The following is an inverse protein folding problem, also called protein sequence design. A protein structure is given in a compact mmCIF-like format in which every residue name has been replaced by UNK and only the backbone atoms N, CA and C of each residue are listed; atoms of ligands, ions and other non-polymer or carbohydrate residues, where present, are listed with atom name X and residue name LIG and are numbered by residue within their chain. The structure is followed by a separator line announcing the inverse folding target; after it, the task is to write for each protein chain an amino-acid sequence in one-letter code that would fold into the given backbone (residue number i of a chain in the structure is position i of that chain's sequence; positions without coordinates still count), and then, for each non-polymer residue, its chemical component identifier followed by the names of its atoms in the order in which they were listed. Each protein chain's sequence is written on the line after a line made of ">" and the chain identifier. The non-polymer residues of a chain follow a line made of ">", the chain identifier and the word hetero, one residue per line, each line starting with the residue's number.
data_IF_222624920270
#
_entry.id   IF_222624920270
#
_cell.length_a   1.000
_cell.length_b   1.000
_cell.length_c   1.000
_cell.angle_alpha   90.00
_cell.angle_beta   90.00
_cell.angle_gamma   90.00
#
_symmetry.space_group_name_H-M   'P 1'
#
loop_
_entity.id
_entity.type
_entity.pdbx_description
1 polymer ?
#
# COMPACT_ATOMS: atom_id res chain seq x y z
N UNK A 1 15.62 27.86 10.22
CA UNK A 1 14.27 27.54 10.02
C UNK A 1 13.32 28.27 10.74
N UNK A 2 12.24 28.46 9.95
CA UNK A 2 10.49 29.18 10.33
C UNK A 2 10.28 28.28 11.86
N UNK A 3 9.14 29.23 11.76
CA UNK A 3 8.68 28.86 13.16
C UNK A 3 7.75 27.56 13.43
N UNK A 4 7.40 27.17 11.72
CA UNK A 4 6.44 25.93 12.26
C UNK A 4 7.90 25.00 11.68
N UNK A 5 8.73 24.84 10.86
CA UNK A 5 10.02 24.05 11.31
C UNK A 5 10.46 23.80 12.66
N UNK A 6 10.48 24.82 13.47
CA UNK A 6 10.89 24.89 14.84
C UNK A 6 9.72 23.87 15.38
N UNK A 7 8.76 24.42 15.47
CA UNK A 7 7.80 23.37 15.76
C UNK A 7 7.53 22.02 15.78
N UNK A 8 8.04 21.77 14.73
CA UNK A 8 8.27 20.46 13.47
C UNK A 8 8.97 19.64 14.23
N UNK A 9 10.46 20.31 14.80
CA UNK A 9 11.50 19.62 15.05
C UNK A 9 11.83 19.18 16.67
N UNK A 10 10.08 19.89 17.25
CA UNK A 10 10.18 19.47 19.01
C UNK A 10 9.71 18.20 19.23
N UNK A 11 10.58 17.68 20.44
CA UNK A 11 10.46 15.74 20.85
C UNK A 11 8.96 15.73 21.35
N UNK A 12 8.40 17.02 21.88
CA UNK A 12 7.07 17.04 22.57
C UNK A 12 6.23 16.71 21.73
N UNK A 13 6.48 17.44 20.54
CA UNK A 13 4.79 17.19 19.31
C UNK A 13 5.28 16.01 18.84
N UNK A 14 6.35 14.82 18.75
CA UNK A 14 6.69 13.61 18.19
C UNK A 14 5.84 13.09 19.71
N UNK A 15 5.90 13.17 20.69
CA UNK A 15 5.17 12.49 21.78
C UNK A 15 3.74 12.41 21.77
N UNK A 16 3.44 13.54 21.27
CA UNK A 16 1.75 13.93 21.03
C UNK A 16 1.43 13.41 19.92
N UNK A 17 2.19 13.42 18.56
CA UNK A 17 1.34 12.42 18.11
C UNK A 17 1.63 10.85 17.94
N UNK A 18 2.48 10.14 18.82
CA UNK A 18 2.73 9.26 18.84
C UNK A 18 1.36 8.76 20.69
N UNK A 19 1.13 9.52 20.88
CA UNK A 19 0.29 9.18 21.95
C UNK A 19 -1.53 8.94 21.39
N UNK A 20 -0.91 10.33 20.62
CA UNK A 20 -2.66 10.50 19.71
C UNK A 20 -2.85 9.18 18.80
N UNK A 21 -1.61 8.87 18.41
CA UNK A 21 -1.88 7.38 17.67
C UNK A 21 -1.92 6.22 18.08
N UNK A 22 -1.26 5.68 19.54
CA UNK A 22 -1.96 4.38 20.48
C UNK A 22 -3.40 4.54 20.92
N UNK A 23 -3.32 5.76 21.81
CA UNK A 23 -4.55 5.91 22.37
C UNK A 23 -5.93 5.77 21.65
N UNK A 24 -5.72 6.40 20.29
CA UNK A 24 -6.80 6.27 19.56
C UNK A 24 -6.96 5.13 18.74
N UNK A 25 -5.85 4.19 18.37
CA UNK A 25 -5.34 3.19 17.75
C UNK A 25 -6.43 1.75 18.57
N UNK A 26 -5.63 2.34 19.88
CA UNK A 26 -6.45 1.04 20.66
C UNK A 26 -7.74 1.29 20.90
N UNK A 27 -8.68 2.41 20.76
CA UNK A 27 -9.93 2.74 21.08
C UNK A 27 -10.41 2.10 19.99
N UNK A 28 -9.90 2.48 18.66
CA UNK A 28 -10.85 1.98 17.22
C UNK A 28 -10.24 -0.11 17.65
N UNK A 29 -9.17 -0.74 17.78
CA UNK A 29 -9.13 -2.15 17.67
C UNK A 29 -10.21 -2.59 19.52
N UNK A 30 -10.60 -1.84 20.13
CA UNK A 30 -11.71 -2.00 20.85
C UNK A 30 -12.96 -2.13 20.44
N UNK A 31 -13.39 -0.88 19.97
CA UNK A 31 -14.30 -1.20 19.19
C UNK A 31 -14.65 -2.16 17.90
N UNK A 32 -13.20 -2.45 16.99
CA UNK A 32 -13.47 -3.04 16.49
C UNK A 32 -13.81 -5.08 17.22
N UNK A 33 -13.00 -4.98 18.34
CA UNK A 33 -13.35 -6.46 18.73
C UNK A 33 -15.29 -6.52 19.21
N UNK A 34 -15.66 -5.38 19.60
CA UNK A 34 -16.77 -5.40 19.72
C UNK A 34 -17.86 -5.58 18.58
N UNK A 35 -17.29 -5.25 17.69
CA UNK A 35 -18.10 -5.67 15.96
C UNK A 35 -18.03 -6.87 16.10
N UNK A 36 -17.81 -8.00 16.44
CA UNK A 36 -17.20 -9.33 16.35
C UNK A 36 -18.97 -9.85 16.67
N UNK A 37 -19.22 -9.46 17.38
CA UNK A 37 -20.65 -10.22 18.12
C UNK A 37 -21.56 -9.45 16.72
N UNK A 38 -21.34 -8.75 15.37
CA UNK A 38 -22.38 -8.63 14.44
C UNK A 38 -21.99 -9.12 14.02
N UNK A 39 -20.76 -10.02 13.50
CA UNK A 39 -19.88 -10.56 12.35
C UNK A 39 -21.15 -11.84 11.62
N UNK A 40 -21.56 -12.81 13.08
CA UNK A 40 -22.66 -13.85 12.52
C UNK A 40 -23.84 -13.28 11.72
N UNK A 41 -24.82 -12.27 12.48
CA UNK A 41 -26.06 -11.85 12.40
C UNK A 41 -25.64 -10.91 11.00
N UNK A 42 -24.30 -9.72 10.68
CA UNK A 42 -24.26 -9.08 9.54
C UNK A 42 -23.54 -8.85 8.98
N UNK A 43 -22.86 -9.97 8.50
CA UNK A 43 -21.28 -9.85 7.55
C UNK A 43 -21.07 -8.68 6.87
N UNK A 44 -21.41 -8.13 5.77
CA UNK A 44 -21.63 -6.97 5.44
C UNK A 44 -21.90 -5.46 6.11
N UNK A 45 -22.70 -5.70 7.07
CA UNK A 45 -22.53 -4.92 8.36
C UNK A 45 -21.43 -4.23 9.19
N UNK A 46 -20.83 -5.67 9.54
CA UNK A 46 -19.49 -5.84 10.37
C UNK A 46 -18.24 -4.96 9.33
N UNK A 47 -18.38 -5.43 7.69
CA UNK A 47 -17.39 -5.33 7.25
C UNK A 47 -17.13 -3.40 6.81
N UNK A 48 -18.57 -2.82 6.31
CA UNK A 48 -18.12 -1.69 6.42
C UNK A 48 -18.08 -0.83 7.77
N UNK A 49 -18.52 -0.93 8.63
CA UNK A 49 -18.03 -0.38 10.24
C UNK A 49 -16.61 -0.61 10.22
N UNK A 50 -16.32 -1.72 10.30
CA UNK A 50 -14.60 -1.63 10.25
C UNK A 50 -13.90 -1.47 9.42
N UNK A 51 -14.42 -0.94 7.77
CA UNK A 51 -13.78 -0.17 7.04
C UNK A 51 -13.42 1.46 7.15
N UNK A 52 -14.23 1.94 8.20
CA UNK A 52 -14.96 3.19 8.59
C UNK A 52 -13.94 3.42 10.01
N UNK A 53 -14.03 2.85 10.68
CA UNK A 53 -12.99 3.04 12.19
C UNK A 53 -11.77 2.53 11.36
N UNK A 54 -11.64 1.41 10.46
CA UNK A 54 -10.05 0.89 9.58
C UNK A 54 -9.21 2.75 9.24
N UNK A 55 -10.25 3.40 8.60
CA UNK A 55 -9.89 4.71 8.28
C UNK A 55 -8.92 5.85 9.22
N UNK A 56 -9.48 5.64 10.49
CA UNK A 56 -8.96 6.45 11.77
C UNK A 56 -7.10 6.41 11.98
N UNK A 57 -7.00 4.56 11.78
CA UNK A 57 -5.34 4.61 12.21
C UNK A 57 -4.32 5.33 10.59
N UNK A 58 -4.65 4.83 9.66
CA UNK A 58 -3.98 5.13 8.74
C UNK A 58 -3.86 6.45 8.38
N UNK A 59 -5.01 7.11 8.41
CA UNK A 59 -5.43 8.64 8.54
C UNK A 59 -4.14 9.79 8.50
N UNK A 60 -3.87 9.30 10.21
CA UNK A 60 -2.78 10.08 10.56
C UNK A 60 -1.39 9.65 10.54
N UNK A 61 -1.35 8.80 9.54
CA UNK A 61 -0.14 8.27 9.07
C UNK A 61 -0.07 9.02 7.91
N UNK A 62 -1.02 8.65 7.17
CA UNK A 62 -1.03 9.89 5.65
C UNK A 62 -0.75 10.88 6.13
N UNK A 63 -1.32 11.56 7.15
CA UNK A 63 -1.18 13.19 7.69
C UNK A 63 0.44 13.80 7.75
N UNK A 64 1.18 12.31 8.67
CA UNK A 64 2.44 13.09 8.92
C UNK A 64 2.99 12.42 7.93
N UNK A 65 2.97 11.40 6.58
CA UNK A 65 3.46 11.65 5.43
C UNK A 65 3.52 12.82 4.70
N UNK A 66 2.18 13.40 4.50
CA UNK A 66 2.29 14.32 3.59
C UNK A 66 2.38 16.24 4.26
N UNK A 67 1.19 16.19 4.88
CA UNK A 67 1.30 17.28 5.86
C UNK A 67 2.60 17.74 6.89
N UNK A 68 2.80 16.68 7.60
CA UNK A 68 4.16 17.22 8.65
C UNK A 68 5.44 16.85 8.32
N UNK A 69 5.59 15.97 6.76
CA UNK A 69 6.76 15.40 6.28
C UNK A 69 7.28 16.42 5.32
N UNK A 70 6.08 16.60 4.98
CA UNK A 70 5.68 18.03 3.73
C UNK A 70 6.11 16.97 2.56
N UNK A 71 5.66 15.70 2.45
CA UNK A 71 6.19 15.13 0.82
C UNK A 71 5.34 15.48 0.14
N UNK A 72 5.23 15.74 -1.00
CA UNK A 72 4.21 15.95 -1.86
C UNK A 72 4.09 14.84 -3.10
N UNK A 73 2.68 13.88 -3.19
CA UNK A 73 3.05 12.91 -4.55
C UNK A 73 2.00 13.54 -4.82
N UNK A 74 2.54 13.07 -6.05
CA UNK A 74 2.45 13.30 -7.52
C UNK A 74 1.99 12.55 -8.31
N UNK A 75 0.84 12.55 -8.98
CA UNK A 75 0.20 11.16 -9.85
C UNK A 75 0.49 11.64 -11.20
N UNK A 76 1.15 10.85 -11.86
CA UNK A 76 0.88 10.70 -13.20
C UNK A 76 0.17 9.71 -13.91
N UNK A 77 -0.73 10.09 -14.30
CA UNK A 77 -1.69 9.05 -15.21
C UNK A 77 -2.19 9.78 -16.42
N UNK A 78 -3.28 8.87 -17.14
CA UNK A 78 -4.16 8.86 -18.26
C UNK A 78 -5.44 9.64 -17.62
N UNK A 79 -5.60 11.11 -18.41
CA UNK A 79 -7.01 11.39 -17.80
C UNK A 79 -8.23 11.20 -17.91
N UNK A 80 -8.29 10.28 -18.69
CA UNK A 80 -9.13 9.71 -19.36
C UNK A 80 -9.59 8.74 -17.87
N UNK A 81 -8.38 7.90 -17.45
CA UNK A 81 -8.49 6.72 -16.96
C UNK A 81 -9.16 7.55 -15.41
N UNK A 82 -8.30 8.48 -14.88
CA UNK A 82 -7.85 9.00 -13.66
C UNK A 82 -9.85 9.29 -12.78
N UNK A 83 -10.89 9.87 -13.28
CA UNK A 83 -12.27 9.75 -13.38
C UNK A 83 -12.56 8.48 -12.45
N UNK A 84 -12.16 7.54 -12.60
CA UNK A 84 -12.82 5.95 -12.24
C UNK A 84 -11.66 5.67 -11.53
N UNK A 85 -10.72 5.85 -10.46
CA UNK A 85 -10.31 5.15 -9.38
C UNK A 85 -10.74 5.86 -8.18
N UNK A 86 -11.18 4.80 -7.63
CA UNK A 86 -11.97 5.03 -6.34
C UNK A 86 -13.42 4.11 -6.45
N UNK A 87 -13.71 4.02 -8.00
CA UNK A 87 -15.21 4.02 -7.94
C UNK A 87 -15.28 2.12 -8.48
N UNK A 88 -14.37 1.76 -8.43
CA UNK A 88 -14.03 0.37 -8.16
C UNK A 88 -12.59 -0.19 -7.68
N UNK A 89 -12.86 -1.52 -7.62
CA UNK A 89 -11.80 -2.71 -7.10
C UNK A 89 -10.82 -2.83 -8.09
N UNK A 90 -9.48 -2.15 -7.54
CA UNK A 90 -8.21 -2.00 -8.64
C UNK A 90 -7.05 -2.89 -7.50
N UNK A 91 -6.29 -3.72 -7.98
CA UNK A 91 -5.04 -3.79 -8.04
C UNK A 91 -3.94 -3.27 -8.82
N UNK A 92 -3.06 -2.46 -7.06
CA UNK A 92 -2.12 -1.37 -7.31
C UNK A 92 -0.82 -2.34 -7.06
N UNK A 93 -0.18 -2.59 -8.28
CA UNK A 93 1.27 -2.44 -7.95
C UNK A 93 2.23 -1.69 -8.03
N UNK A 94 3.12 -1.95 -6.86
CA UNK A 94 4.28 -0.91 -6.24
C UNK A 94 5.77 -1.57 -6.64
N UNK A 95 7.02 -0.84 -6.67
CA UNK A 95 7.98 -0.77 -6.98
C UNK A 95 8.25 -1.42 -5.34
N UNK A 96 9.30 -2.03 -4.75
CA UNK A 96 9.41 -2.35 -3.33
C UNK A 96 10.92 -1.47 -3.13
N UNK A 97 11.14 -0.06 -3.03
CA UNK A 97 12.69 0.29 -2.62
C UNK A 97 12.74 1.08 -1.10
N UNK A 98 12.00 1.85 -0.51
CA UNK A 98 12.28 2.18 0.93
C UNK A 98 10.94 1.03 1.90
N UNK A 99 11.16 1.51 2.88
CA UNK A 99 10.46 0.94 4.08
C UNK A 99 8.93 1.30 4.25
N UNK A 100 9.08 2.97 4.01
CA UNK A 100 7.74 3.18 3.72
C UNK A 100 7.05 3.39 2.00
N UNK A 101 7.20 2.45 1.81
CA UNK A 101 6.66 2.71 0.46
C UNK A 101 4.50 2.41 0.47
N UNK A 102 4.41 1.16 1.43
CA UNK A 102 3.27 0.96 1.33
C UNK A 102 2.79 2.45 2.21
N UNK A 103 2.85 3.67 2.82
CA UNK A 103 2.30 4.88 2.90
C UNK A 103 2.06 5.49 1.78
N UNK A 104 2.84 5.28 0.96
CA UNK A 104 2.57 6.29 -0.76
C UNK A 104 1.35 5.12 -1.00
N UNK A 105 1.36 3.99 -0.98
CA UNK A 105 -0.04 3.34 -1.43
C UNK A 105 -1.35 3.76 -0.67
N UNK A 106 -1.23 3.95 0.81
CA UNK A 106 -2.13 5.00 1.16
C UNK A 106 -2.69 5.96 1.04
N UNK A 107 -1.62 7.19 0.65
CA UNK A 107 -1.73 8.44 0.29
C UNK A 107 -2.24 8.44 -0.97
N UNK A 108 -2.35 7.36 -1.94
CA UNK A 108 -3.16 7.34 -2.63
C UNK A 108 -4.65 6.56 -3.15
N UNK A 109 -4.98 5.99 -2.15
CA UNK A 109 -5.92 5.60 -1.79
C UNK A 109 -6.57 6.34 -0.79
N UNK A 110 -5.98 7.33 0.04
CA UNK A 110 -7.08 8.58 0.99
C UNK A 110 -7.03 9.48 -0.64
N UNK A 111 -6.69 10.08 -1.48
CA UNK A 111 -6.98 10.40 -2.50
C UNK A 111 -8.24 10.25 -3.30
N UNK A 112 -8.98 8.90 -3.37
CA UNK A 112 -9.66 8.60 -3.72
C UNK A 112 -10.73 8.27 -2.48
N UNK A 113 -10.04 8.13 -1.61
CA UNK A 113 -11.70 7.19 -0.88
C UNK A 113 -11.40 5.91 -0.71
N UNK A 114 -11.01 5.56 -0.57
CA UNK A 114 -10.98 3.84 -0.06
C UNK A 114 -9.82 3.54 0.59
N UNK A 115 -9.23 4.36 1.51
CA UNK A 115 -8.15 4.41 2.04
C UNK A 115 -8.50 3.34 3.83
N UNK A 116 -9.52 3.24 3.98
CA UNK A 116 -10.52 2.67 5.47
C UNK A 116 -10.22 0.92 4.66
N UNK A 117 -10.70 0.78 3.10
CA UNK A 117 -10.98 -0.30 2.60
C UNK A 117 -9.87 -1.30 2.11
N UNK A 118 -8.79 -0.43 2.20
CA UNK A 118 -7.06 -0.69 1.23
C UNK A 118 -6.60 -2.08 1.78
N UNK A 119 -5.78 -2.99 0.87
CA UNK A 119 -5.81 -4.06 0.67
C UNK A 119 -4.22 -4.30 0.70
N UNK A 120 -3.61 -5.13 0.93
CA UNK A 120 -2.58 -5.61 0.76
C UNK A 120 -1.69 -6.91 1.12
N UNK A 121 -1.08 -7.47 0.04
CA UNK A 121 -0.41 -8.86 0.57
C UNK A 121 1.07 -8.86 1.69
N UNK A 122 0.55 -8.64 2.96
CA UNK A 122 1.73 -8.49 4.49
C UNK A 122 1.59 -10.08 4.62
N UNK A 123 2.80 -9.62 4.99
CA UNK A 123 3.71 -10.68 5.52
C UNK A 123 3.04 -11.25 7.47
N UNK A 124 2.78 -12.30 7.29
CA UNK A 124 1.99 -13.25 8.74
C UNK A 124 2.22 -12.24 9.64
N UNK A 125 3.98 -12.01 9.90
CA UNK A 125 3.99 -11.20 11.26
C UNK A 125 3.91 -10.21 11.05
N UNK A 126 3.01 -9.17 10.34
CA UNK A 126 2.52 -8.01 10.70
C UNK A 126 0.83 -8.17 11.33
N UNK A 127 0.35 -9.38 11.22
CA UNK A 127 -0.81 -9.38 11.88
C UNK A 127 -0.74 -9.31 13.61
N UNK A 128 0.51 -9.65 14.38
CA UNK A 128 0.85 -9.69 15.29
C UNK A 128 1.42 -7.92 15.94
N UNK A 129 1.54 -7.19 15.23
CA UNK A 129 1.92 -5.68 15.54
C UNK A 129 0.72 -5.79 15.95
N UNK A 130 0.90 -4.64 16.81
CA UNK A 130 -0.40 -4.09 17.79
C UNK A 130 -1.00 -2.82 16.96
N UNK A 131 -2.63 -2.73 17.15
CA UNK A 131 -2.88 -1.29 16.33
C UNK A 131 -3.28 -1.65 14.99
N UNK A 132 -2.06 -1.78 14.31
CA UNK A 132 -1.88 -2.28 12.67
C UNK A 132 -2.29 -3.32 12.40
N UNK A 133 -1.77 -4.37 12.63
CA UNK A 133 -2.01 -5.85 12.41
C UNK A 133 -3.43 -6.51 13.03
N UNK A 134 -3.84 -5.71 14.03
CA UNK A 134 -5.51 -5.71 14.72
C UNK A 134 -6.14 -5.33 13.87
N UNK A 135 -6.05 -3.92 13.54
CA UNK A 135 -6.93 -3.41 12.46
C UNK A 135 -6.99 -4.38 11.01
N UNK A 136 -5.78 -4.88 10.52
CA UNK A 136 -5.61 -5.29 9.11
C UNK A 136 -6.47 -6.53 9.57
N UNK A 137 -6.49 -7.26 10.82
CA UNK A 137 -7.35 -8.62 10.72
C UNK A 137 -9.13 -8.48 10.90
N UNK A 138 -8.99 -7.33 11.52
CA UNK A 138 -10.83 -6.87 11.14
C UNK A 138 -10.72 -6.31 10.09
N UNK A 139 -10.05 -6.08 9.14
CA UNK A 139 -10.50 -5.64 7.66
C UNK A 139 -10.10 -7.31 6.70
N UNK A 140 -10.06 -8.14 6.74
CA UNK A 140 -9.83 -9.12 6.12
C UNK A 140 -8.33 -8.97 5.37
N UNK A 141 -7.13 -8.41 5.75
CA UNK A 141 -5.91 -8.18 5.51
C UNK A 141 -5.26 -9.41 4.83
N UNK A 142 -4.66 -9.97 4.03
CA UNK A 142 -4.30 -10.75 3.37
C UNK A 142 -3.15 -11.54 3.63
N UNK A 143 -2.62 -12.12 4.53
CA UNK A 143 -1.66 -12.22 5.20
C UNK A 143 -1.07 -13.78 4.27
N UNK A 144 0.37 -13.94 3.87
CA UNK A 144 1.20 -14.53 3.60
C UNK A 144 2.74 -15.61 4.52
N UNK A 145 2.86 -16.31 4.34
CA UNK A 145 3.97 -16.55 5.21
C UNK A 145 5.50 -16.83 4.64
N UNK A 146 5.23 -16.63 3.49
CA UNK A 146 6.41 -16.78 2.44
C UNK A 146 6.79 -17.62 1.89
N UNK A 147 6.06 -19.16 2.14
CA UNK A 147 5.73 -20.34 1.70
C UNK A 147 4.82 -20.74 1.02
N UNK A 148 5.23 -21.00 -0.39
CA UNK A 148 4.40 -20.98 -1.71
C UNK A 148 3.19 -22.01 -1.30
N UNK A 149 3.83 -23.23 -1.42
CA UNK A 149 2.83 -24.54 -0.76
C UNK A 149 1.69 -24.22 0.52
N UNK A 150 1.95 -23.31 1.27
CA UNK A 150 1.15 -23.23 2.33
C UNK A 150 0.23 -21.96 1.79
N UNK A 151 0.80 -20.84 1.38
CA UNK A 151 0.04 -19.73 0.77
C UNK A 151 -0.41 -19.94 -0.33
N UNK A 152 -0.53 -20.84 -1.13
CA UNK A 152 -1.57 -20.67 -2.48
C UNK A 152 -2.97 -21.12 -1.97
N UNK A 153 -3.14 -22.07 -1.16
CA UNK A 153 -4.53 -22.39 -0.53
C UNK A 153 -4.93 -21.24 0.05
N UNK A 154 -4.03 -20.61 1.15
CA UNK A 154 -5.00 -19.64 2.40
C UNK A 154 -5.34 -18.22 1.72
N UNK A 155 -4.02 -17.37 0.74
CA UNK A 155 -3.74 -16.30 0.14
C UNK A 155 -4.75 -16.60 -0.89
N UNK A 156 -5.28 -17.76 -1.57
CA UNK A 156 -6.47 -17.64 -2.85
C UNK A 156 -7.83 -17.59 -2.16
N UNK A 157 -8.10 -18.82 -0.83
CA UNK A 157 -9.49 -18.51 -0.34
C UNK A 157 -9.70 -16.88 0.46
N UNK A 158 -8.39 -16.17 0.93
CA UNK A 158 -8.52 -15.01 1.40
C UNK A 158 -8.95 -13.67 0.11
N UNK A 159 -8.36 -13.75 -0.95
CA UNK A 159 -8.82 -13.09 -1.38
C UNK A 159 -10.07 -13.21 -2.89
N UNK A 160 -10.69 -14.90 -2.43
CA UNK A 160 -12.07 -14.76 -2.71
C UNK A 160 -12.74 -14.22 -2.03
N UNK A 161 -12.78 -14.17 -0.35
CA UNK A 161 -13.61 -13.49 0.59
C UNK A 161 -13.55 -11.98 -0.02
N UNK A 162 -12.53 -11.77 -0.66
CA UNK A 162 -12.45 -10.21 -0.77
C UNK A 162 -13.86 -9.71 -2.25
N UNK A 163 -14.23 -10.76 -2.90
CA UNK A 163 -14.76 -10.64 -3.85
C UNK A 163 -15.97 -9.97 -3.88
N UNK A 164 -16.45 -10.30 -2.21
CA UNK A 164 -18.09 -9.99 -1.65
C UNK A 164 -17.78 -8.79 -1.00
N UNK A 165 -16.57 -7.77 -0.74
CA UNK A 165 -16.80 -6.77 0.23
C UNK A 165 -17.26 -5.73 -0.58
N UNK A 166 -17.99 -4.95 0.35
CA UNK A 166 -18.89 -4.12 0.68
C UNK A 166 -18.60 -2.67 -0.14
N UNK A 167 -17.07 -2.59 0.00
CA UNK A 167 -16.54 -1.25 -0.51
C UNK A 167 -15.54 -1.17 -0.93
N UNK A 168 -15.07 -0.02 -1.99
CA UNK A 168 -14.17 -0.45 -3.59
C UNK A 168 -12.94 -0.40 -2.13
N UNK A 169 -11.87 -0.95 -2.87
CA UNK A 169 -10.69 -1.11 -2.32
C UNK A 169 -9.96 -0.93 -3.41
N UNK A 170 -8.28 -0.54 -2.82
CA UNK A 170 -7.05 -1.60 -3.68
C UNK A 170 -6.46 -1.77 -3.30
N UNK A 171 -5.61 -3.15 -3.68
CA UNK A 171 -5.33 -4.38 -3.19
C UNK A 171 -4.08 -4.15 -3.87
N UNK A 172 -2.80 -3.54 -2.80
CA UNK A 172 -1.60 -3.44 -2.72
C UNK A 172 -0.78 -4.52 -2.94
N UNK A 173 0.25 -4.59 -4.00
CA UNK A 173 1.33 -5.48 -3.85
C UNK A 173 2.18 -5.71 -4.91
N UNK A 174 3.20 -6.11 -4.14
CA UNK A 174 5.06 -6.02 -4.49
C UNK A 174 5.18 -6.76 -5.07
N UNK A 175 5.36 -6.66 -6.14
CA UNK A 175 5.77 -7.68 -7.51
C UNK A 175 7.24 -8.38 -7.56
N UNK A 176 8.21 -7.47 -6.95
CA UNK A 176 9.45 -7.74 -6.11
C UNK A 176 9.53 -8.64 -5.38
N UNK A 177 8.67 -8.67 -4.47
CA UNK A 177 8.66 -9.31 -3.31
C UNK A 177 9.53 -9.52 -2.28
N UNK A 178 10.86 -8.66 -2.74
CA UNK A 178 11.66 -7.99 -1.61
C UNK A 178 11.75 -6.07 -2.02
N UNK A 179 12.25 -5.85 -1.05
CA UNK A 179 13.08 -4.14 -1.09
C UNK A 179 14.36 -4.51 -2.23
N UNK A 180 14.30 -3.58 -3.07
CA UNK A 180 15.61 -3.38 -4.01
C UNK A 180 16.50 -3.30 -3.18
N UNK A 181 17.94 -3.52 -3.46
CA UNK A 181 19.39 -3.36 -3.23
C UNK A 181 19.86 -3.26 -3.79
N UNK A 182 21.33 -2.53 -4.05
CA UNK A 182 22.10 -2.87 -5.15
C UNK A 182 22.63 -3.86 -5.38
N UNK A 183 22.97 -4.55 -4.45
CA UNK A 183 23.16 -6.36 -4.32
C UNK A 183 22.35 -7.40 -4.99
N UNK A 184 21.22 -7.06 -4.88
CA UNK A 184 19.72 -7.84 -5.26
C UNK A 184 19.85 -7.22 -6.61
N UNK A 185 19.75 -6.06 -7.23
CA UNK A 185 19.36 -5.72 -8.62
C UNK A 185 20.47 -6.51 -9.50
N UNK A 186 21.50 -6.50 -9.49
CA UNK A 186 22.84 -7.16 -9.66
C UNK A 186 22.98 -8.76 -9.88
N UNK A 187 22.37 -9.39 -8.75
CA UNK A 187 21.83 -11.03 -9.15
C UNK A 187 20.74 -10.95 -9.69
N UNK A 188 19.87 -10.06 -9.77
CA UNK A 188 18.56 -10.05 -10.71
C UNK A 188 18.83 -9.38 -12.10
N UNK A 189 20.24 -8.56 -12.61
CA UNK A 189 20.21 -8.86 -13.83
C UNK A 189 20.68 -9.82 -14.55
N UNK A 190 21.84 -10.26 -13.35
CA UNK A 190 22.57 -11.76 -14.45
C UNK A 190 21.40 -12.95 -14.24
N UNK A 191 20.36 -13.51 -13.44
CA UNK A 191 19.25 -13.73 -13.99
C UNK A 191 18.22 -12.89 -15.15
N UNK A 192 18.29 -12.13 -15.29
CA UNK A 192 17.52 -11.47 -16.17
C UNK A 192 18.72 -12.10 -17.88
N UNK A 193 19.93 -12.03 -17.62
CA UNK A 193 20.61 -12.21 -18.77
C UNK A 193 20.82 -13.74 -19.49
N UNK A 194 20.67 -14.66 -18.09
CA UNK A 194 21.11 -16.16 -18.19
C UNK A 194 19.61 -16.30 -18.51
N UNK A 195 18.59 -15.48 -18.22
CA UNK A 195 17.11 -15.76 -19.11
C UNK A 195 16.71 -15.24 -20.40
N UNK A 196 16.96 -14.43 -21.09
CA UNK A 196 17.21 -13.74 -21.83
C UNK A 196 15.97 -12.51 -21.73
N UNK A 197 16.15 -12.55 -20.61
CA UNK A 197 14.99 -11.10 -20.06
C UNK A 197 15.67 -9.86 -20.14
N UNK A 198 14.51 -8.72 -20.79
CA UNK A 198 15.41 -7.41 -20.64
C UNK A 198 15.86 -7.02 -18.96
N UNK A 199 16.80 -6.62 -19.41
CA UNK A 199 17.17 -5.78 -18.31
C UNK A 199 16.72 -4.44 -17.39
N UNK A 200 16.59 -4.44 -16.72
CA UNK A 200 15.78 -3.77 -15.62
C UNK A 200 16.89 -2.30 -15.16
N UNK A 201 16.59 -1.60 -15.21
CA UNK A 201 17.60 -0.03 -14.55
C UNK A 201 17.31 -0.08 -13.26
N UNK A 202 15.56 0.17 -13.08
CA UNK A 202 15.32 0.51 -11.55
C UNK A 202 14.18 -0.71 -10.94
N UNK A 203 14.28 -1.67 -10.87
CA UNK A 203 13.60 -2.81 -10.42
C UNK A 203 13.87 -4.29 -10.33
N UNK A 204 13.78 -5.16 -9.24
CA UNK A 204 14.10 -6.15 -9.51
C UNK A 204 13.11 -6.67 -10.63
N UNK A 205 13.43 -7.96 -11.28
CA UNK A 205 12.35 -8.93 -11.55
C UNK A 205 11.32 -9.32 -10.95
N UNK A 206 10.24 -9.23 -11.74
CA UNK A 206 9.04 -9.66 -10.46
C UNK A 206 8.88 -11.18 -10.49
N UNK A 207 8.35 -11.21 -9.21
CA UNK A 207 8.10 -12.55 -8.71
C UNK A 207 6.58 -12.90 -9.04
N UNK A 208 6.26 -13.45 -9.92
CA UNK A 208 4.80 -13.49 -10.97
C UNK A 208 3.91 -14.81 -10.19
N UNK A 209 4.20 -15.20 -9.79
CA UNK A 209 3.29 -16.86 -8.84
C UNK A 209 2.24 -15.47 -7.98
N UNK A 210 2.82 -15.05 -7.23
CA UNK A 210 1.52 -14.15 -5.89
C UNK A 210 0.69 -12.99 -6.66
N UNK A 211 0.89 -12.62 -7.72
CA UNK A 211 0.26 -11.89 -9.09
C UNK A 211 -0.45 -12.65 -9.69
N UNK A 212 -0.04 -13.78 -10.30
CA UNK A 212 -0.91 -14.59 -10.87
C UNK A 212 -2.23 -15.08 -10.42
N UNK A 213 -1.67 -15.73 -9.09
CA UNK A 213 -2.91 -15.78 -7.91
C UNK A 213 -3.95 -14.54 -7.53
N UNK A 214 -3.24 -13.47 -7.28
CA UNK A 214 -4.39 -12.72 -7.38
C UNK A 214 -5.41 -11.98 -8.47
N UNK A 215 -4.77 -11.63 -9.54
CA UNK A 215 -5.37 -11.60 -10.70
C UNK A 215 -6.10 -12.76 -10.83
N UNK A 216 -6.18 -14.15 -10.43
CA UNK A 216 -7.06 -15.24 -11.11
C UNK A 216 -8.19 -15.42 -10.03
N UNK A 217 -7.58 -15.16 -8.67
CA UNK A 217 -8.87 -14.67 -7.53
C UNK A 217 -9.81 -13.84 -7.72
N UNK A 218 -9.32 -12.87 -7.92
CA UNK A 218 -9.51 -11.21 -7.89
C UNK A 218 -10.45 -10.75 -9.53
N UNK A 219 -10.65 -12.04 -10.92
CA UNK A 219 -10.87 -11.94 -11.66
C UNK A 219 -12.11 -10.73 -11.89
N UNK A 220 -12.40 -10.00 -12.71
CA UNK A 220 -13.27 -8.87 -12.95
C UNK A 220 -13.11 -7.54 -12.10
N UNK A 221 -11.64 -7.21 -11.38
CA UNK A 221 -11.14 -6.43 -10.71
C UNK A 221 -9.97 -5.91 -11.78
N UNK A 222 -10.34 -4.56 -12.15
CA UNK A 222 -9.50 -3.42 -13.25
C UNK A 222 -8.16 -3.65 -12.39
N UNK A 223 -7.39 -3.75 -13.49
CA UNK A 223 -6.07 -3.65 -13.10
C UNK A 223 -5.75 -2.18 -13.33
N UNK A 224 -5.24 -1.36 -12.17
CA UNK A 224 -4.85 -0.21 -12.77
C UNK A 224 -3.36 0.22 -11.68
N UNK A 225 -2.83 0.52 -11.93
CA UNK A 225 -1.44 1.34 -12.15
C UNK A 225 -0.19 0.39 -11.69
N UNK A 226 0.52 0.19 -12.12
CA UNK A 226 2.08 0.22 -11.81
C UNK A 226 2.53 1.80 -11.62
N UNK A 227 2.63 1.64 -10.12
CA UNK A 227 3.30 2.72 -9.25
C UNK A 227 4.76 2.82 -9.35
N UNK A 228 5.42 3.40 -10.18
CA UNK A 228 6.78 2.99 -10.17
C UNK A 228 7.25 4.06 -9.26
N UNK A 229 8.83 4.41 -8.30
CA UNK A 229 9.15 4.95 -7.31
C UNK A 229 9.17 6.68 -7.82
N UNK A 230 8.69 7.75 -7.17
CA UNK A 230 9.12 7.77 -5.66
C UNK A 230 10.97 7.70 -5.53
N UNK A 231 11.62 7.99 -6.62
CA UNK A 231 13.12 8.09 -6.31
C UNK A 231 13.44 10.15 -6.93
N UNK A 232 12.18 10.63 -6.40
CA UNK A 232 12.50 12.38 -7.03
C UNK A 232 11.83 12.83 -5.71
N UNK A 233 10.88 12.25 -4.95
CA UNK A 233 10.51 13.22 -3.88
C UNK A 233 11.38 13.11 -2.89
N UNK A 234 12.05 12.37 -2.87
CA UNK A 234 13.16 12.10 -0.84
C UNK A 234 14.41 13.00 -1.56
N UNK A 235 14.65 13.05 -3.14
CA UNK A 235 15.92 13.76 -3.34
C UNK A 235 15.22 15.56 -3.43
N UNK A 236 13.96 15.81 -3.36
CA UNK A 236 13.74 17.32 -3.56
C UNK A 236 14.05 17.82 -2.04
N UNK A 237 13.97 17.27 -1.17
CA UNK A 237 13.88 18.02 -0.07
C UNK A 237 15.52 18.16 0.44
N UNK A 238 17.00 17.69 -0.39
CA UNK A 238 18.30 17.96 0.39
C UNK A 238 18.79 18.77 -0.90
N UNK A 239 18.75 18.72 -2.46
CA UNK A 239 19.08 19.56 -3.86
C UNK A 239 18.43 20.01 -4.43
N UNK A 240 17.67 21.05 -3.84
CA UNK A 240 16.80 22.85 -4.01
C UNK A 240 17.80 23.72 -3.93
N UNK A 241 18.90 23.46 -4.39
CA UNK A 241 19.72 24.70 -4.28
C UNK A 241 20.25 24.61 -6.00
N UNK A 242 20.32 23.38 -6.66
CA UNK A 242 21.64 23.50 -8.26
C UNK A 242 20.95 22.49 -8.68
N UNK A 243 20.54 23.17 -10.14
CA UNK A 243 20.74 22.04 -11.54
C UNK A 243 19.09 21.84 -11.83
N UNK A 244 18.26 22.51 -12.75
CA UNK A 244 17.58 21.62 -13.65
C UNK A 244 18.47 20.87 -14.92
N UNK A 245 18.13 19.71 -14.44
CA UNK A 245 18.25 18.44 -15.62
C UNK A 245 17.48 17.61 -15.30
N UNK A 246 16.67 16.72 -16.37
CA UNK A 246 16.11 15.27 -16.83
C UNK A 246 16.48 14.30 -16.68
N UNK A 247 15.60 13.66 -15.63
CA UNK A 247 15.08 12.18 -15.71
C UNK A 247 14.13 11.70 -15.25
N UNK A 248 13.20 11.67 -16.50
CA UNK A 248 11.76 10.93 -16.63
C UNK A 248 11.84 9.99 -16.10
N UNK A 249 10.18 9.39 -15.13
CA UNK A 249 10.43 8.14 -14.53
C UNK A 249 8.65 8.08 -15.60
N UNK A 250 8.46 6.96 -16.28
CA UNK A 250 7.32 7.19 -17.07
C UNK A 250 6.00 5.89 -16.01
N UNK A 251 4.81 6.56 -16.39
CA UNK A 251 3.93 5.42 -15.41
C UNK A 251 3.51 4.98 -16.80
N UNK A 252 3.23 4.01 -16.84
CA UNK A 252 2.18 2.91 -17.45
C UNK A 252 0.75 2.28 -16.86
N UNK A 253 -0.06 2.78 -17.77
CA UNK A 253 -1.30 2.72 -17.27
C UNK A 253 -1.56 1.35 -18.44
N UNK A 254 -1.03 -0.10 -18.00
CA UNK A 254 -1.69 -1.22 -18.43
C UNK A 254 -2.67 -1.16 -18.98
N UNK A 255 -3.60 -0.72 -19.95
CA UNK A 255 -5.24 -1.73 -20.41
C UNK A 255 -5.64 -2.86 -20.44
N UNK A 256 -5.42 -3.42 -19.34
CA UNK A 256 -5.43 -5.04 -20.03
C UNK A 256 -7.26 -4.92 -20.05
N UNK A 257 -8.15 -4.87 -21.34
CA UNK A 257 -9.44 -5.16 -21.41
C UNK A 257 -8.93 -7.04 -21.32
N UNK A 258 -9.60 -7.25 -20.55
CA UNK A 258 -9.40 -9.04 -20.19
C UNK A 258 -10.58 -9.62 -20.72
#
# INVERSE_FOLDING_TARGET
>A
MDLVGLLKSQFLCHLVFCYVFIASGLIVNTIQLLTLLLWPINKQLFRKINCRLAYCVPSQLVLLLEWWSGTECVIYTDPQAYPKYGKENAIVVLNHKFEIDFLCGWSLAERFGVLGGSKVLAKKELAYVPIIGWMWYFTEMVFCTRKWEQDRKTVSKSLLHLRDYPEKYFFLIHCEGTRFTEKKHQISMQVAQAKGLPSLKHHLLPRTKGFAVTVRSLRNFQLYMTVHSISEIMKIQHCWESSMERNTTQIYTLGASL
#
